data_IF_033441050282
#
_entry.id   IF_033441050282
#
_cell.length_a   1.000
_cell.length_b   1.000
_cell.length_c   1.000
_cell.angle_alpha   90.00
_cell.angle_beta   90.00
_cell.angle_gamma   90.00
#
_symmetry.space_group_name_H-M   'P 1'
#
loop_
_entity.id
_entity.type
_entity.pdbx_description
1 polymer ?
#
# COMPACT_ATOMS: atom_id res chain seq x y z
N UNK A 1 -7.00 31.61 -5.60
CA UNK A 1 -5.74 30.51 -5.94
C UNK A 1 -6.09 29.02 -5.27
N UNK A 2 -5.61 27.98 -5.83
CA UNK A 2 -5.97 26.87 -5.63
C UNK A 2 -4.63 26.08 -5.66
N UNK A 3 -4.24 24.62 -4.54
CA UNK A 3 -3.33 23.85 -4.95
C UNK A 3 -3.91 22.41 -5.35
N UNK A 4 -2.77 21.76 -5.71
CA UNK A 4 -3.54 20.06 -6.34
C UNK A 4 -3.41 19.44 -4.93
N UNK A 5 -4.54 18.66 -4.70
CA UNK A 5 -4.06 18.08 -3.55
C UNK A 5 -4.84 16.39 -4.36
N UNK A 6 -3.71 15.31 -3.82
CA UNK A 6 -4.42 14.21 -4.45
C UNK A 6 -5.22 13.58 -3.88
N UNK A 7 -6.33 12.81 -3.93
CA UNK A 7 -7.44 11.87 -2.91
C UNK A 7 -6.92 10.67 -3.49
N UNK A 8 -6.22 9.57 -2.78
CA UNK A 8 -6.16 8.47 -2.81
C UNK A 8 -6.75 7.43 -1.75
N UNK A 9 -6.96 6.11 -2.26
CA UNK A 9 -7.71 5.14 -1.54
C UNK A 9 -6.53 3.91 -1.68
N UNK A 10 -5.13 4.01 -2.42
CA UNK A 10 -4.13 3.32 -2.75
C UNK A 10 -3.32 3.67 -2.04
N UNK A 11 -3.12 3.04 -1.06
CA UNK A 11 -1.53 2.95 -0.45
C UNK A 11 -0.01 2.46 -1.29
N UNK A 12 0.39 2.42 -2.47
CA UNK A 12 1.17 2.03 -3.16
C UNK A 12 2.62 2.56 -2.73
N UNK A 13 3.19 1.35 -2.26
CA UNK A 13 4.75 1.91 -1.58
C UNK A 13 5.79 1.09 -2.09
N UNK A 14 7.26 1.50 -2.33
CA UNK A 14 8.58 0.76 -3.05
C UNK A 14 9.14 0.04 -1.40
N UNK A 15 10.05 -0.13 -1.71
CA UNK A 15 10.64 -0.36 -0.80
C UNK A 15 11.34 0.61 0.21
N UNK A 16 11.72 1.39 -0.37
CA UNK A 16 12.52 2.71 -0.23
C UNK A 16 11.56 3.59 0.13
N UNK A 17 10.53 3.94 0.07
CA UNK A 17 9.14 4.47 0.05
C UNK A 17 8.91 3.40 2.03
N UNK A 18 9.11 2.73 2.51
CA UNK A 18 8.74 2.02 3.60
C UNK A 18 7.87 0.60 3.62
N UNK A 19 7.90 -0.06 2.29
CA UNK A 19 6.75 -1.02 2.55
C UNK A 19 7.54 -1.95 3.32
N UNK A 20 6.64 -2.69 3.97
CA UNK A 20 7.28 -3.90 5.22
C UNK A 20 8.10 -4.52 4.62
N UNK A 21 9.44 -4.68 5.27
CA UNK A 21 10.39 -5.72 4.77
C UNK A 21 10.06 -7.34 5.14
N UNK A 22 9.02 -7.11 6.11
CA UNK A 22 8.38 -8.72 6.31
C UNK A 22 7.46 -9.38 5.64
N UNK A 23 6.76 -8.06 5.04
CA UNK A 23 6.23 -8.88 3.45
C UNK A 23 7.11 -9.73 2.38
N UNK A 24 7.35 -10.42 2.43
CA UNK A 24 8.02 -11.61 1.79
C UNK A 24 7.34 -12.04 0.84
N UNK A 25 7.23 -11.59 -0.29
CA UNK A 25 6.26 -12.28 -1.44
C UNK A 25 6.49 -13.61 -1.76
N UNK A 26 7.94 -14.27 -1.68
CA UNK A 26 8.54 -15.95 -1.62
C UNK A 26 8.14 -16.78 -0.79
N UNK A 27 8.16 -16.19 0.55
CA UNK A 27 7.76 -16.68 1.85
C UNK A 27 6.30 -16.89 1.67
N UNK A 28 5.68 -15.91 1.69
CA UNK A 28 3.78 -15.97 1.45
C UNK A 28 3.09 -16.03 0.62
N UNK A 29 3.93 -16.82 -1.03
CA UNK A 29 3.38 -17.51 -2.05
C UNK A 29 3.71 -19.22 -1.75
N UNK A 30 4.48 -19.64 -0.82
CA UNK A 30 4.79 -20.78 0.10
C UNK A 30 3.91 -21.52 1.41
N UNK A 31 3.99 -20.20 2.45
CA UNK A 31 3.01 -20.29 3.22
C UNK A 31 2.57 -18.18 3.19
N UNK A 32 1.37 -18.79 3.33
CA UNK A 32 0.33 -17.16 3.35
C UNK A 32 0.85 -16.98 4.75
N UNK A 33 0.94 -15.72 5.02
CA UNK A 33 0.75 -14.98 6.04
C UNK A 33 -0.44 -14.63 6.48
N UNK A 34 -0.87 -14.79 8.08
CA UNK A 34 -2.29 -14.02 8.39
C UNK A 34 -2.53 -12.72 9.01
N UNK A 35 -3.39 -12.63 8.93
CA UNK A 35 -3.17 -10.68 9.43
C UNK A 35 -2.89 -11.02 11.59
N UNK A 36 -3.13 -12.31 11.59
CA UNK A 36 -2.25 -12.24 13.30
C UNK A 36 -1.09 -12.16 13.18
N UNK A 37 -0.39 -11.90 12.37
CA UNK A 37 1.29 -12.09 12.10
C UNK A 37 1.70 -10.63 12.30
N UNK A 38 0.63 -9.65 12.16
CA UNK A 38 1.26 -8.26 12.22
C UNK A 38 -0.22 -7.52 13.01
N UNK A 39 -0.70 -8.56 13.59
CA UNK A 39 -1.16 -7.88 15.07
C UNK A 39 -0.79 -6.72 15.68
N UNK A 40 -1.71 -5.74 16.42
CA UNK A 40 -0.91 -4.37 17.09
C UNK A 40 0.79 -3.90 15.84
N UNK A 41 0.65 -4.10 15.03
CA UNK A 41 1.35 -3.42 14.38
C UNK A 41 1.80 -2.31 13.65
N UNK A 42 2.72 -0.71 13.63
CA UNK A 42 2.39 0.30 12.43
C UNK A 42 3.18 0.68 12.09
N UNK A 43 3.39 0.49 10.61
CA UNK A 43 4.20 0.56 9.73
C UNK A 43 4.08 1.91 8.97
N UNK A 44 5.49 2.53 8.66
CA UNK A 44 5.67 3.94 8.33
C UNK A 44 5.87 3.79 7.36
N UNK A 45 5.17 4.81 5.95
CA UNK A 45 5.74 5.01 4.67
C UNK A 45 6.20 6.67 4.82
N UNK A 46 7.33 6.82 3.59
CA UNK A 46 7.91 8.28 3.68
C UNK A 46 8.04 8.34 1.54
N UNK A 47 8.41 10.03 2.05
CA UNK A 47 9.06 10.22 0.26
C UNK A 47 7.78 10.11 -0.82
N UNK A 48 5.85 9.99 -0.61
CA UNK A 48 4.92 9.72 -1.61
C UNK A 48 5.34 11.29 -2.08
N UNK A 49 5.69 11.28 -3.32
CA UNK A 49 5.19 12.47 -4.15
C UNK A 49 4.10 13.66 -4.16
N UNK A 50 4.40 14.31 -4.13
CA UNK A 50 2.83 15.44 -4.11
C UNK A 50 1.70 15.26 -3.00
N UNK A 51 0.81 15.76 -2.12
CA UNK A 51 0.47 16.15 -1.13
C UNK A 51 -0.91 15.10 -1.81
N UNK A 52 -0.59 14.13 -0.69
CA UNK A 52 -1.97 13.36 -1.03
C UNK A 52 -2.63 12.76 0.69
N UNK A 53 -4.08 12.94 0.46
CA UNK A 53 -5.02 12.30 1.23
C UNK A 53 -5.22 11.51 1.35
N UNK A 54 -5.04 9.99 2.23
CA UNK A 54 -5.94 9.05 1.75
C UNK A 54 -7.44 8.94 2.53
N UNK A 55 -8.06 7.93 2.36
CA UNK A 55 -9.65 7.18 3.05
C UNK A 55 -8.72 7.44 4.69
N UNK A 56 -9.88 7.85 5.80
CA UNK A 56 -9.82 8.41 7.38
C UNK A 56 -10.24 6.51 7.47
N UNK A 57 -10.03 6.01 8.41
CA UNK A 57 -10.67 5.23 9.32
C UNK A 57 -11.98 5.46 9.68
N UNK A 58 -13.28 4.49 9.82
CA UNK A 58 -13.25 3.23 9.24
C UNK A 58 -12.81 2.58 7.90
N UNK A 59 -12.93 3.51 6.99
CA UNK A 59 -12.59 3.50 5.56
C UNK A 59 -11.50 3.09 5.28
N UNK A 60 -11.07 1.56 4.74
CA UNK A 60 -9.95 0.33 4.09
C UNK A 60 -8.98 2.06 2.80
N UNK A 61 -7.96 1.24 2.93
CA UNK A 61 -6.93 1.72 1.86
C UNK A 61 -6.81 0.09 1.28
N UNK A 62 -6.08 0.19 0.19
CA UNK A 62 -5.20 -0.55 -0.70
C UNK A 62 -3.97 -0.81 -0.68
N UNK A 63 -3.03 -1.90 -0.13
CA UNK A 63 -1.73 -1.83 -0.01
C UNK A 63 -1.21 -2.54 -0.96
N UNK A 64 -0.41 -1.64 -2.02
CA UNK A 64 0.39 -2.75 -3.32
C UNK A 64 1.31 -2.07 -3.08
N UNK A 65 2.79 -3.07 -3.14
CA UNK A 65 3.60 -3.31 -3.46
C UNK A 65 4.24 -2.68 -4.64
N UNK A 66 4.90 -1.61 -5.24
CA UNK A 66 5.82 -1.30 -6.70
C UNK A 66 6.84 -2.06 -6.95
N UNK A 67 6.73 -3.13 -7.45
CA UNK A 67 8.26 -3.63 -7.37
C UNK A 67 8.73 -3.57 -9.05
N UNK A 68 9.87 -2.50 -9.26
CA UNK A 68 10.26 -2.26 -10.50
C UNK A 68 9.21 -1.75 -11.30
N UNK A 69 8.41 -1.08 -11.12
CA UNK A 69 7.10 -0.85 -11.91
C UNK A 69 6.02 -2.07 -12.01
N UNK A 70 6.50 -3.01 -11.38
CA UNK A 70 4.87 -4.23 -11.16
C UNK A 70 4.13 -3.84 -10.14
N UNK A 71 2.90 -3.94 -10.03
CA UNK A 71 2.30 -3.85 -8.48
C UNK A 71 1.54 -5.22 -7.83
N UNK A 72 2.05 -5.48 -6.97
CA UNK A 72 1.33 -6.64 -6.07
C UNK A 72 0.25 -6.03 -5.14
N UNK A 73 -0.83 -6.53 -5.25
CA UNK A 73 -1.62 -6.28 -4.51
C UNK A 73 -1.79 -7.06 -2.99
N UNK A 74 -1.56 -6.73 -1.97
CA UNK A 74 -1.15 -7.33 -0.90
C UNK A 74 -2.20 -7.21 0.09
N UNK A 75 -3.10 -6.55 0.10
CA UNK A 75 -4.38 -6.52 1.12
C UNK A 75 -4.68 -4.60 1.30
N UNK A 76 -5.47 -4.97 2.38
CA UNK A 76 -6.08 -3.34 3.12
C UNK A 76 -5.81 -2.86 4.42
N UNK A 77 -5.43 -1.98 4.23
CA UNK A 77 -4.93 -1.27 5.48
C UNK A 77 -5.26 0.31 6.08
N UNK A 78 -5.65 0.20 7.28
CA UNK A 78 -6.09 1.58 7.77
C UNK A 78 -4.82 2.90 7.76
N UNK A 79 -5.10 3.93 7.35
CA UNK A 79 -3.88 5.26 7.60
C UNK A 79 -4.47 5.81 8.78
N UNK A 80 -3.18 5.39 9.67
CA UNK A 80 -3.13 6.40 11.13
C UNK A 80 -3.19 7.75 10.73
N UNK A 81 -1.94 8.35 10.28
CA UNK A 81 -1.62 9.61 10.59
C UNK A 81 -0.94 9.76 9.43
N UNK A 82 -0.67 10.87 8.44
CA UNK A 82 -0.38 11.40 7.11
C UNK A 82 0.59 12.77 7.48
N UNK A 83 1.75 13.03 7.21
CA UNK A 83 2.78 14.69 7.18
C UNK A 83 2.85 14.89 6.06
N UNK A 84 2.02 15.65 5.67
CA UNK A 84 2.35 16.65 4.39
C UNK A 84 3.94 17.75 4.23
N UNK A 85 5.24 17.48 3.54
CA UNK A 85 5.95 18.54 3.61
C UNK A 85 5.40 19.36 2.70
N UNK A 86 5.41 20.39 2.79
CA UNK A 86 4.95 21.59 1.31
C UNK A 86 5.89 21.99 0.98
N UNK A 87 7.62 21.83 1.30
CA UNK A 87 8.63 22.67 1.05
C UNK A 87 9.38 21.53 0.02
N UNK A 88 9.16 20.12 0.26
CA UNK A 88 9.45 19.27 -0.45
C UNK A 88 8.24 18.66 -1.22
N UNK A 89 7.36 19.18 -1.10
CA UNK A 89 6.07 18.70 -1.65
C UNK A 89 5.92 16.91 -1.17
N UNK A 90 5.87 16.52 -0.47
CA UNK A 90 5.99 15.05 -0.11
C UNK A 90 4.99 14.38 1.03
N UNK A 91 4.16 13.27 0.70
CA UNK A 91 3.48 13.03 1.65
C UNK A 91 4.27 11.85 2.54
N UNK A 92 4.03 11.43 4.14
CA UNK A 92 4.68 10.41 4.60
C UNK A 92 3.63 10.38 5.60
N UNK A 93 3.75 9.21 6.82
CA UNK A 93 2.42 8.47 7.46
C UNK A 93 2.65 7.21 7.82
N UNK A 94 1.91 6.81 9.27
CA UNK A 94 1.30 5.31 9.49
C UNK A 94 -0.11 4.84 9.28
N UNK A 95 0.71 3.81 9.51
CA UNK A 95 -0.89 2.81 9.13
C UNK A 95 -0.60 1.27 9.62
N UNK A 96 -1.77 0.70 9.75
CA UNK A 96 -1.50 -0.76 9.90
C UNK A 96 -2.53 -1.42 9.33
N UNK A 97 -1.90 -2.75 9.14
CA UNK A 97 -2.69 -3.86 8.30
C UNK A 97 -4.01 -4.24 8.76
N UNK A 98 -5.12 -4.20 7.76
CA UNK A 98 -6.21 -4.38 8.44
C UNK A 98 -7.09 -6.26 8.01
N UNK A 99 -5.93 -6.44 6.77
CA UNK A 99 -6.52 -7.76 5.79
C UNK A 99 -4.48 -7.86 5.23
N UNK A 100 -4.43 -8.89 4.66
CA UNK A 100 -3.72 -9.75 4.03
C UNK A 100 -4.44 -10.66 2.93
N UNK A 101 -4.31 -10.55 1.90
CA UNK A 101 -4.77 -11.44 0.71
C UNK A 101 -3.64 -12.45 0.86
N UNK A 102 -4.41 -13.83 0.31
CA UNK A 102 -3.95 -15.10 0.07
C UNK A 102 -2.98 -15.07 -1.25
N UNK A 103 -2.06 -15.63 -2.19
CA UNK A 103 -1.63 -15.47 -3.30
C UNK A 103 -2.69 -15.39 -4.45
N UNK A 104 -3.64 -16.17 -4.18
CA UNK A 104 -4.95 -16.33 -5.11
C UNK A 104 -5.50 -15.09 -4.97
N UNK A 105 -6.18 -14.05 -3.60
CA UNK A 105 -6.41 -13.18 -3.88
C UNK A 105 -5.90 -11.83 -4.08
N UNK A 106 -4.63 -12.54 -3.95
CA UNK A 106 -3.68 -10.92 -4.62
C UNK A 106 -3.45 -10.94 -6.55
N UNK A 107 -3.77 -12.04 -6.85
CA UNK A 107 -4.19 -11.84 -8.13
C UNK A 107 -5.59 -11.60 -8.53
N UNK A 108 -6.57 -12.11 -8.12
CA UNK A 108 -8.00 -11.77 -8.09
C UNK A 108 -8.00 -9.65 -8.19
N UNK A 109 -7.47 -9.99 -6.76
CA UNK A 109 -7.60 -8.12 -6.54
C UNK A 109 -6.79 -7.23 -7.59
N UNK A 110 -5.87 -7.83 -8.07
CA UNK A 110 -5.17 -6.88 -9.63
C UNK A 110 -5.90 -7.12 -10.45
N UNK A 111 -6.83 -8.45 -10.68
CA UNK A 111 -7.66 -8.40 -12.04
C UNK A 111 -8.84 -7.55 -11.86
N UNK A 112 -9.03 -7.42 -10.82
CA UNK A 112 -10.54 -6.84 -10.69
C UNK A 112 -10.02 -5.06 -10.07
N UNK A 113 -9.52 -4.74 -9.70
CA UNK A 113 -8.66 -3.33 -9.11
C UNK A 113 -8.14 -2.46 -10.46
N UNK A 114 -6.78 -3.29 -11.02
CA UNK A 114 -5.72 -2.53 -11.85
C UNK A 114 -6.23 -2.95 -13.27
N UNK A 115 -6.99 -1.60 -14.24
CA UNK A 115 -7.25 -2.80 -15.29
C UNK A 115 -5.78 -2.28 -16.60
N UNK A 116 -4.41 -1.94 -15.95
CA UNK A 116 -3.28 -2.12 -16.42
C UNK A 116 -2.78 -3.70 -16.73
N UNK A 117 -2.82 -4.84 -17.79
CA UNK A 117 -1.96 -6.07 -17.85
C UNK A 117 -0.61 -5.57 -17.25
N UNK A 118 0.04 -4.41 -18.47
CA UNK A 118 1.27 -4.30 -18.09
C UNK A 118 2.00 -3.39 -16.95
N UNK A 119 1.09 -3.53 -15.85
CA UNK A 119 1.59 -3.28 -13.93
C UNK A 119 1.34 -4.65 -13.22
N UNK A 120 0.69 -6.00 -14.11
CA UNK A 120 0.77 -6.76 -13.52
C UNK A 120 1.71 -7.57 -12.99
N UNK A 121 2.33 -7.90 -11.56
CA UNK A 121 3.24 -8.97 -11.57
C UNK A 121 3.35 -10.19 -11.66
N UNK A 122 2.15 -11.19 -11.43
CA UNK A 122 1.79 -11.88 -11.84
C UNK A 122 1.76 -12.79 -12.95
N UNK A 123 2.13 -11.84 -14.31
CA UNK A 123 0.99 -12.15 -15.62
C UNK A 123 2.81 -12.58 -15.93
#
# INVERSE_FOLDING_TARGET
>A
MGSFVELNDTLQLTKEQGFPSELNLEKHLKKPYRLADFKDRVFSFNGKPDVRIYKLPPVRNFLVENRGGKWICWGLVHILETTCDYVNKTTSGKFKIIRIYTPEEMKTAFELTVPQPELNYFA
#
